data_IF_076228689791
#
_entry.id   IF_076228689791
#
_cell.length_a   1.000
_cell.length_b   1.000
_cell.length_c   1.000
_cell.angle_alpha   90.00
_cell.angle_beta   90.00
_cell.angle_gamma   90.00
#
_symmetry.space_group_name_H-M   'P 1'
#
loop_
_entity.id
_entity.type
_entity.pdbx_description
1 polymer ?
#
# COMPACT_ATOMS: atom_id res chain seq x y z
N UNK A 1 -12.21 -0.71 -33.16
CA UNK A 1 -12.30 -0.42 -32.14
C UNK A 1 -13.64 -0.80 -30.83
N UNK A 2 -15.01 -1.47 -31.45
CA UNK A 2 -15.66 -1.72 -30.59
C UNK A 2 -15.48 -3.24 -29.98
N UNK A 3 -14.56 -3.88 -31.05
CA UNK A 3 -14.53 -5.40 -30.31
C UNK A 3 -13.12 -5.67 -29.14
N UNK A 4 -12.35 -4.59 -29.15
CA UNK A 4 -11.62 -4.69 -28.37
C UNK A 4 -11.73 -4.12 -26.67
N UNK A 5 -13.61 -3.68 -27.06
CA UNK A 5 -13.74 -3.00 -25.34
C UNK A 5 -14.57 -4.02 -25.20
N UNK A 6 -14.89 -5.01 -26.42
CA UNK A 6 -15.84 -5.68 -25.45
C UNK A 6 -14.98 -7.23 -25.28
N UNK A 7 -14.11 -7.48 -25.60
CA UNK A 7 -13.34 -8.57 -24.98
C UNK A 7 -12.24 -7.87 -23.96
N UNK A 8 -11.83 -6.49 -23.75
CA UNK A 8 -11.54 -6.28 -21.65
C UNK A 8 -12.87 -6.23 -20.97
N UNK A 9 -13.71 -6.13 -21.89
CA UNK A 9 -15.04 -5.99 -20.35
C UNK A 9 -15.28 -7.46 -20.45
N UNK A 10 -15.36 -8.39 -21.24
CA UNK A 10 -15.60 -9.79 -21.03
C UNK A 10 -14.24 -10.38 -19.75
N UNK A 11 -12.92 -9.76 -20.06
CA UNK A 11 -12.17 -10.33 -19.60
C UNK A 11 -12.23 -10.21 -18.22
N UNK A 12 -12.61 -8.73 -17.17
CA UNK A 12 -12.77 -7.89 -16.74
C UNK A 12 -13.50 -9.00 -15.73
N UNK A 13 -15.36 -9.65 -16.13
CA UNK A 13 -16.49 -9.84 -15.67
C UNK A 13 -15.94 -11.71 -15.26
N UNK A 14 -14.94 -12.11 -16.00
CA UNK A 14 -14.46 -13.77 -15.59
C UNK A 14 -13.34 -12.93 -14.10
N UNK A 15 -12.45 -12.25 -14.29
CA UNK A 15 -11.82 -11.34 -13.40
C UNK A 15 -12.51 -11.48 -12.13
N UNK A 16 -14.01 -10.57 -12.31
CA UNK A 16 -14.85 -10.34 -11.23
C UNK A 16 -15.13 -12.08 -10.43
N UNK A 17 -15.91 -12.25 -11.12
CA UNK A 17 -16.42 -14.00 -10.61
C UNK A 17 -15.08 -14.67 -10.37
N UNK A 18 -14.22 -15.11 -10.92
CA UNK A 18 -12.99 -15.61 -10.08
C UNK A 18 -12.56 -15.39 -8.69
N UNK A 19 -12.47 -13.67 -8.81
CA UNK A 19 -11.92 -12.95 -7.35
C UNK A 19 -13.14 -13.22 -6.15
N UNK A 20 -14.27 -13.51 -6.76
CA UNK A 20 -15.30 -13.26 -6.13
C UNK A 20 -15.55 -14.56 -5.62
N UNK A 21 -15.41 -15.55 -6.12
CA UNK A 21 -15.49 -16.97 -5.66
C UNK A 21 -14.04 -17.37 -4.42
N UNK A 22 -13.14 -17.01 -5.30
CA UNK A 22 -11.76 -16.64 -3.80
C UNK A 22 -12.26 -16.34 -2.44
N UNK A 23 -13.08 -14.96 -2.56
CA UNK A 23 -13.36 -14.39 -1.52
C UNK A 23 -14.32 -14.83 -0.22
N UNK A 24 -15.03 -15.53 -1.77
CA UNK A 24 -16.64 -16.31 -0.35
C UNK A 24 -15.94 -17.49 -0.18
N UNK A 25 -15.10 -18.07 -0.89
CA UNK A 25 -14.82 -19.89 -0.48
C UNK A 25 -13.07 -20.18 -0.20
N UNK A 26 -12.60 -19.70 -0.15
CA UNK A 26 -10.78 -19.33 0.03
C UNK A 26 -10.60 -18.86 1.56
N UNK A 27 -9.94 -19.70 2.68
CA UNK A 27 -9.80 -19.24 3.63
C UNK A 27 -8.46 -19.62 4.44
N UNK A 28 -7.49 -18.76 4.03
CA UNK A 28 -6.43 -19.10 4.40
C UNK A 28 -5.77 -18.75 5.98
N UNK A 29 -6.56 -17.97 6.20
CA UNK A 29 -6.47 -18.09 7.93
C UNK A 29 -8.00 -18.79 8.86
N UNK A 30 -7.92 -19.71 9.51
CA UNK A 30 -8.99 -20.29 10.29
C UNK A 30 -9.97 -19.45 11.10
N UNK A 31 -11.33 -19.82 10.97
CA UNK A 31 -12.00 -19.41 12.61
C UNK A 31 -12.36 -17.49 11.62
N UNK A 32 -12.50 -16.80 10.71
CA UNK A 32 -12.40 -15.91 9.98
C UNK A 32 -14.11 -15.19 10.28
N UNK A 33 -14.13 -14.28 10.40
CA UNK A 33 -15.99 -13.29 10.86
C UNK A 33 -16.72 -14.44 9.67
N UNK A 34 -17.82 -15.20 9.82
CA UNK A 34 -18.86 -15.54 9.10
C UNK A 34 -19.67 -13.94 8.61
N UNK A 35 -19.05 -13.70 7.17
CA UNK A 35 -19.95 -13.21 6.09
C UNK A 35 -21.23 -12.44 5.66
N UNK A 36 -21.83 -14.03 5.90
CA UNK A 36 -23.20 -13.86 5.98
C UNK A 36 -24.01 -13.58 7.18
N UNK A 37 -22.89 -13.63 8.30
CA UNK A 37 -23.84 -13.65 9.28
C UNK A 37 -23.57 -12.19 10.29
N UNK A 38 -22.14 -12.16 10.06
CA UNK A 38 -21.95 -10.76 10.84
C UNK A 38 -21.95 -9.27 10.39
N UNK A 39 -23.13 -8.73 11.04
CA UNK A 39 -23.59 -7.12 10.72
C UNK A 39 -22.29 -6.24 11.33
N UNK A 40 -22.75 -4.70 11.00
CA UNK A 40 -21.95 -3.70 11.36
C UNK A 40 -21.63 -3.55 13.07
N UNK A 41 -22.91 -3.88 13.80
CA UNK A 41 -22.98 -3.66 15.18
C UNK A 41 -22.49 -4.66 15.64
N UNK A 42 -22.59 -6.12 15.29
CA UNK A 42 -21.59 -7.26 15.71
C UNK A 42 -20.06 -7.15 15.26
N UNK A 43 -19.63 -6.93 14.13
CA UNK A 43 -18.70 -6.43 13.98
C UNK A 43 -17.88 -5.77 15.28
N UNK A 44 -18.27 -4.57 15.38
CA UNK A 44 -17.89 -3.69 16.86
C UNK A 44 -17.65 -4.82 17.94
N UNK A 45 -18.68 -5.50 18.45
CA UNK A 45 -18.53 -6.11 19.95
C UNK A 45 -17.86 -7.25 19.63
N UNK A 46 -17.57 -8.14 18.09
CA UNK A 46 -17.26 -9.36 18.45
C UNK A 46 -15.66 -8.98 17.78
N UNK A 47 -14.74 -7.55 16.95
CA UNK A 47 -13.40 -7.39 16.67
C UNK A 47 -13.12 -7.68 17.73
N UNK A 48 -11.80 -8.56 17.74
CA UNK A 48 -10.57 -8.80 18.43
C UNK A 48 -9.51 -7.90 18.06
N UNK A 49 -9.67 -6.81 17.15
CA UNK A 49 -8.66 -5.92 17.54
C UNK A 49 -9.42 -4.29 17.69
N UNK A 50 -8.52 -3.96 17.48
CA UNK A 50 -8.94 -2.07 17.76
C UNK A 50 -9.25 -1.14 16.47
N UNK A 51 -8.60 -1.52 15.16
CA UNK A 51 -8.66 -0.75 14.15
C UNK A 51 -10.48 -1.31 13.50
N UNK A 52 -10.87 -2.10 13.27
CA UNK A 52 -12.25 -2.38 12.33
C UNK A 52 -13.01 -1.84 13.55
N UNK A 53 -13.15 -2.18 15.04
CA UNK A 53 -14.36 -1.43 15.97
C UNK A 53 -14.18 0.14 15.89
N UNK A 54 -12.56 1.02 15.54
CA UNK A 54 -12.68 1.89 15.43
C UNK A 54 -13.27 2.69 13.88
N UNK A 55 -13.19 2.08 12.95
CA UNK A 55 -13.67 2.54 11.61
C UNK A 55 -15.33 1.90 11.70
N UNK A 56 -15.67 0.95 11.94
CA UNK A 56 -16.91 0.83 12.33
C UNK A 56 -17.24 2.07 13.51
N UNK A 57 -17.46 1.67 13.98
CA UNK A 57 -17.98 2.81 15.25
C UNK A 57 -17.91 4.39 14.09
N UNK A 58 -16.84 4.86 13.55
CA UNK A 58 -17.29 6.24 13.13
C UNK A 58 -17.88 6.31 12.08
N UNK A 59 -17.90 5.07 11.69
CA UNK A 59 -18.76 4.94 10.15
C UNK A 59 -20.21 5.03 10.74
N UNK A 60 -20.71 4.45 11.44
CA UNK A 60 -22.15 4.34 12.41
C UNK A 60 -22.71 5.76 12.82
N UNK A 61 -21.48 6.59 13.68
CA UNK A 61 -21.42 8.35 13.78
C UNK A 61 -21.93 8.99 13.02
N UNK A 62 -21.09 8.87 11.80
CA UNK A 62 -21.17 9.33 10.37
C UNK A 62 -22.72 9.30 9.60
N UNK A 63 -23.11 7.96 9.60
CA UNK A 63 -24.16 7.51 8.95
C UNK A 63 -25.77 8.24 9.75
N UNK A 64 -25.37 7.95 11.25
CA UNK A 64 -26.56 8.35 11.76
C UNK A 64 -26.50 10.06 11.80
N UNK A 65 -25.46 10.99 12.05
CA UNK A 65 -24.85 12.56 12.62
C UNK A 65 -24.92 13.08 11.18
N UNK A 66 -24.15 12.96 10.08
CA UNK A 66 -23.71 13.63 9.11
C UNK A 66 -22.53 13.62 8.76
N UNK A 67 -21.70 13.81 10.01
CA UNK A 67 -20.49 13.76 9.94
C UNK A 67 -19.86 12.74 11.49
N UNK A 68 -18.54 12.62 12.14
CA UNK A 68 -18.22 12.67 13.50
C UNK A 68 -18.64 13.21 14.34
N UNK A 69 -18.32 12.71 15.60
CA UNK A 69 -19.29 13.76 16.64
C UNK A 69 -17.63 13.61 17.32
N UNK A 70 -17.75 14.94 18.56
CA UNK A 70 -16.49 15.34 18.96
C UNK A 70 -16.20 14.35 19.80
N UNK A 71 -16.74 13.41 20.47
CA UNK A 71 -16.56 12.24 21.31
C UNK A 71 -15.22 11.11 20.73
N UNK A 72 -15.50 11.22 19.15
CA UNK A 72 -14.68 9.77 18.20
C UNK A 72 -14.20 10.89 17.67
N UNK A 73 -13.53 12.17 17.32
CA UNK A 73 -12.71 12.80 16.64
C UNK A 73 -11.11 12.41 16.61
N UNK A 74 -11.10 12.02 17.77
CA UNK A 74 -9.59 11.14 17.78
C UNK A 74 -9.75 10.10 17.17
N UNK A 75 -10.34 9.72 16.25
CA UNK A 75 -10.45 8.63 15.33
C UNK A 75 -9.91 8.67 14.49
N UNK A 76 -10.31 9.72 13.78
CA UNK A 76 -9.72 10.78 12.27
C UNK A 76 -7.80 11.32 12.61
N UNK A 77 -7.70 11.27 13.97
CA UNK A 77 -6.58 11.50 14.23
C UNK A 77 -5.15 10.52 13.96
N UNK A 78 -5.93 9.21 14.28
CA UNK A 78 -5.54 7.51 13.33
C UNK A 78 -5.95 7.30 12.19
N UNK A 79 -6.54 7.70 11.87
CA UNK A 79 -6.73 7.07 10.40
C UNK A 79 -7.62 7.81 9.62
N UNK A 80 -6.77 7.83 8.00
CA UNK A 80 -7.36 8.40 6.98
C UNK A 80 -9.34 8.23 6.98
N UNK A 81 -9.72 8.80 6.54
CA UNK A 81 -11.26 8.54 6.65
C UNK A 81 -11.70 8.38 5.10
N UNK A 82 -10.94 7.79 4.35
CA UNK A 82 -12.14 7.14 3.02
C UNK A 82 -12.49 6.09 3.23
N UNK A 83 -11.78 4.84 4.09
CA UNK A 83 -12.38 3.35 4.64
C UNK A 83 -13.64 3.72 5.39
N UNK A 84 -14.02 4.60 6.45
CA UNK A 84 -14.76 5.04 7.57
C UNK A 84 -16.08 5.63 6.81
N UNK A 85 -15.17 6.90 5.10
CA UNK A 85 -16.55 7.02 4.89
C UNK A 85 -16.82 5.61 3.71
N UNK A 86 -16.23 5.06 3.24
CA UNK A 86 -16.95 3.88 2.38
C UNK A 86 -17.92 3.04 3.35
N UNK A 87 -17.68 2.84 4.73
CA UNK A 87 -18.39 1.73 5.21
C UNK A 87 -19.88 2.74 5.94
N UNK A 88 -19.57 4.23 6.33
CA UNK A 88 -20.56 4.91 6.35
C UNK A 88 -21.72 5.07 5.19
N UNK A 89 -21.17 4.93 3.99
CA UNK A 89 -21.72 4.81 2.77
C UNK A 89 -23.10 3.78 2.50
N UNK A 90 -22.09 2.58 2.89
CA UNK A 90 -22.59 1.66 2.95
C UNK A 90 -24.09 1.33 4.13
N UNK A 91 -23.42 1.54 4.81
CA UNK A 91 -24.04 1.97 6.38
C UNK A 91 -25.56 2.68 5.75
N UNK A 92 -25.26 3.77 5.29
CA UNK A 92 -26.72 5.19 4.81
C UNK A 92 -27.22 4.66 4.00
N UNK A 93 -26.56 3.29 2.39
CA UNK A 93 -27.65 2.99 1.52
C UNK A 93 -28.26 1.37 2.48
N UNK A 94 -27.91 0.98 3.13
CA UNK A 94 -28.29 -0.60 3.49
C UNK A 94 -28.84 -0.60 4.25
N UNK A 95 -28.58 0.17 5.79
CA UNK A 95 -29.30 -0.05 7.19
C UNK A 95 -27.82 -0.52 7.96
N UNK A 96 -28.41 -0.27 9.17
CA UNK A 96 -27.05 -1.28 10.13
C UNK A 96 -27.25 -2.88 10.34
N UNK A 97 -28.24 -3.04 9.45
CA UNK A 97 -28.50 -4.89 9.84
C UNK A 97 -27.71 -5.39 8.21
N UNK A 98 -27.02 -4.51 7.34
CA UNK A 98 -26.22 -5.20 6.54
C UNK A 98 -25.16 -6.08 6.51
N UNK A 99 -24.60 -7.00 5.93
CA UNK A 99 -23.92 -8.02 6.29
C UNK A 99 -22.19 -6.91 5.53
N UNK A 100 -21.95 -5.87 6.18
CA UNK A 100 -21.20 -4.90 6.13
C UNK A 100 -19.74 -5.87 5.38
N UNK A 101 -19.10 -6.88 5.94
CA UNK A 101 -17.98 -7.81 5.51
C UNK A 101 -18.35 -7.92 3.80
N UNK A 102 -19.56 -8.98 3.71
CA UNK A 102 -19.92 -9.10 2.16
C UNK A 102 -19.91 -8.40 1.13
N UNK A 103 -20.73 -7.18 1.56
CA UNK A 103 -20.57 -5.77 0.77
C UNK A 103 -19.19 -5.14 0.28
N UNK A 104 -17.99 -5.09 1.37
CA UNK A 104 -16.73 -4.92 1.00
C UNK A 104 -16.15 -5.94 0.29
N UNK A 105 -16.43 -7.40 0.28
CA UNK A 105 -15.71 -8.35 -0.16
C UNK A 105 -16.03 -7.98 -2.01
N UNK A 106 -17.53 -7.78 -1.92
CA UNK A 106 -17.88 -7.30 -3.61
C UNK A 106 -17.16 -6.17 -4.12
N UNK A 107 -17.12 -5.28 -3.42
CA UNK A 107 -16.50 -3.80 -3.81
C UNK A 107 -14.67 -4.77 -4.12
N UNK A 108 -14.54 -5.26 -3.26
CA UNK A 108 -12.89 -5.32 -3.24
C UNK A 108 -12.65 -6.32 -4.82
N UNK A 109 -13.84 -7.29 -4.54
CA UNK A 109 -13.68 -8.44 -5.96
C UNK A 109 -13.84 -7.78 -7.20
N UNK A 110 -14.69 -6.19 -7.02
CA UNK A 110 -15.28 -4.98 -8.36
C UNK A 110 -13.40 -4.68 -8.97
N UNK A 111 -12.84 -4.12 -7.77
CA UNK A 111 -11.67 -3.27 -7.53
C UNK A 111 -10.79 -3.71 -8.38
N UNK A 112 -10.28 -5.03 -7.75
CA UNK A 112 -9.42 -5.84 -8.26
C UNK A 112 -9.56 -6.19 -9.79
N UNK A 113 -10.79 -7.05 -9.94
CA UNK A 113 -10.93 -7.12 -11.69
C UNK A 113 -10.85 -5.84 -12.22
N UNK A 114 -11.04 -4.55 -11.99
CA UNK A 114 -10.80 -3.42 -12.63
C UNK A 114 -9.05 -3.46 -12.87
N UNK A 115 -8.46 -3.41 -11.92
CA UNK A 115 -6.88 -3.35 -11.63
C UNK A 115 -6.69 -4.47 -12.72
N UNK A 116 -6.94 -6.55 -12.64
CA UNK A 116 -6.46 -6.75 -13.48
C UNK A 116 -6.62 -6.83 -14.46
N UNK A 117 -7.51 -5.81 -15.13
CA UNK A 117 -8.17 -5.76 -16.45
C UNK A 117 -7.14 -4.56 -17.29
N UNK A 118 -6.96 -3.64 -16.27
CA UNK A 118 -5.66 -2.47 -16.63
C UNK A 118 -4.79 -3.43 -16.56
N UNK A 119 -4.28 -4.23 -16.01
CA UNK A 119 -2.92 -4.83 -15.80
C UNK A 119 -3.03 -6.33 -17.14
N UNK A 120 -4.31 -6.59 -17.57
CA UNK A 120 -4.21 -7.55 -18.96
C UNK A 120 -3.95 -6.61 -19.89
N UNK A 121 -4.97 -5.44 -20.17
CA UNK A 121 -4.71 -4.84 -21.57
C UNK A 121 -3.10 -3.98 -21.72
N UNK A 122 -2.26 -3.62 -20.44
CA UNK A 122 -0.68 -3.26 -20.40
C UNK A 122 -0.44 -4.49 -20.97
N UNK A 123 -0.41 -5.99 -20.71
CA UNK A 123 0.20 -6.87 -21.26
C UNK A 123 0.02 -7.36 -22.44
N UNK A 124 -1.54 -7.66 -22.64
CA UNK A 124 -1.29 -7.83 -24.04
C UNK A 124 -1.02 -7.24 -25.28
N UNK A 125 -0.45 -6.46 -24.82
CA UNK A 125 0.39 -5.54 -26.14
C UNK A 125 1.67 -5.44 -26.46
N UNK A 126 2.05 -6.69 -25.01
CA UNK A 126 3.63 -7.08 -25.64
C UNK A 126 3.78 -8.33 -25.19
N UNK A 127 2.81 -9.30 -24.42
CA UNK A 127 2.86 -10.75 -24.59
C UNK A 127 1.66 -11.06 -25.25
N UNK A 128 1.50 -12.49 -25.97
CA UNK A 128 0.57 -13.72 -26.04
C UNK A 128 -0.51 -13.02 -24.95
N UNK A 129 -1.75 -13.41 -25.44
CA UNK A 129 -3.15 -12.50 -25.30
C UNK A 129 -3.92 -13.78 -23.91
N UNK A 130 -3.46 -15.04 -24.10
CA UNK A 130 -3.36 -15.81 -23.04
C UNK A 130 -2.82 -15.64 -21.85
N UNK A 131 -1.21 -15.58 -22.22
CA UNK A 131 -0.61 -15.28 -20.94
C UNK A 131 -0.58 -13.77 -20.39
N UNK A 132 -1.29 -12.81 -21.07
CA UNK A 132 -1.65 -11.89 -20.34
C UNK A 132 -3.27 -11.50 -19.57
N UNK A 133 -3.67 -12.57 -19.86
CA UNK A 133 -4.75 -12.90 -18.90
C UNK A 133 -4.45 -13.65 -17.72
N UNK A 134 -3.80 -14.70 -17.81
CA UNK A 134 -3.02 -15.21 -16.40
C UNK A 134 -2.19 -14.30 -15.78
N UNK A 135 -1.46 -14.08 -16.11
CA UNK A 135 -0.25 -13.56 -15.12
C UNK A 135 -1.27 -12.58 -14.43
N UNK A 136 -1.80 -11.84 -14.62
CA UNK A 136 -2.10 -10.90 -13.30
C UNK A 136 -2.57 -11.38 -12.35
N UNK A 137 -3.33 -12.63 -12.69
CA UNK A 137 -3.93 -13.59 -11.17
C UNK A 137 -3.12 -14.01 -10.21
N UNK A 138 -1.64 -13.84 -10.36
CA UNK A 138 -0.30 -13.99 -9.69
C UNK A 138 -0.31 -13.50 -8.77
N UNK A 139 -1.09 -12.23 -8.13
CA UNK A 139 -0.92 -11.64 -7.14
C UNK A 139 -1.66 -12.35 -6.56
N UNK A 140 -2.90 -13.52 -6.56
CA UNK A 140 -3.49 -14.04 -5.76
C UNK A 140 -3.06 -15.09 -5.26
N UNK A 141 -2.09 -15.87 -5.99
CA UNK A 141 -1.69 -16.87 -5.94
C UNK A 141 -0.98 -17.26 -4.35
N UNK A 142 -0.76 -16.57 -4.12
CA UNK A 142 0.05 -16.23 -2.49
C UNK A 142 -1.05 -16.16 -1.35
N UNK A 143 -1.11 -16.77 -0.49
CA UNK A 143 -1.89 -16.65 1.07
C UNK A 143 -1.55 -14.99 1.32
N UNK A 144 -0.85 -14.83 1.37
CA UNK A 144 -0.64 -13.53 2.23
C UNK A 144 -1.42 -12.07 1.44
N UNK A 145 -1.40 -12.67 -0.41
CA UNK A 145 -2.09 -11.57 -0.82
C UNK A 145 -3.27 -11.88 -0.83
N UNK A 146 -4.34 -12.84 -0.76
CA UNK A 146 -5.23 -13.45 -0.66
C UNK A 146 -6.08 -13.10 0.59
N UNK A 147 -5.61 -13.00 1.84
CA UNK A 147 -5.81 -12.44 3.61
C UNK A 147 -5.62 -10.90 3.51
N UNK A 148 -5.06 -10.02 2.96
CA UNK A 148 -5.22 -8.80 2.80
C UNK A 148 -6.14 -7.99 1.67
N UNK A 149 -6.17 -8.66 0.95
CA UNK A 149 -6.86 -8.05 -0.77
C UNK A 149 -8.25 -9.03 -0.54
N UNK A 150 -8.60 -10.11 -0.22
CA UNK A 150 -9.80 -10.49 -0.65
C UNK A 150 -11.00 -11.37 0.65
N UNK A 151 -10.00 -11.83 1.71
CA UNK A 151 -10.66 -12.39 3.21
C UNK A 151 -11.11 -10.76 3.93
N UNK A 152 -11.89 -11.45 4.53
CA UNK A 152 -13.40 -10.44 5.87
C UNK A 152 -11.56 -9.85 6.63
N UNK A 153 -11.00 -10.41 7.29
CA UNK A 153 -9.78 -10.02 7.91
C UNK A 153 -9.01 -9.03 7.63
N UNK A 154 -8.45 -8.86 6.17
CA UNK A 154 -8.40 -7.85 5.55
C UNK A 154 -8.83 -6.87 4.90
N UNK A 155 -9.87 -7.19 4.21
CA UNK A 155 -11.39 -6.05 3.84
C UNK A 155 -11.35 -5.21 4.84
N UNK A 156 -11.73 -5.99 6.10
CA UNK A 156 -11.86 -4.83 7.49
C UNK A 156 -11.08 -4.13 7.94
N UNK A 157 -9.73 -4.03 7.71
CA UNK A 157 -8.48 -3.20 7.92
C UNK A 157 -8.74 -2.08 6.60
N UNK A 158 -9.51 -2.06 5.57
CA UNK A 158 -9.26 -0.72 4.50
C UNK A 158 -8.27 -1.59 3.70
N UNK A 159 -7.31 -2.71 3.47
CA UNK A 159 -5.97 -3.13 2.79
C UNK A 159 -6.24 -2.90 1.55
N UNK A 160 -7.34 -3.84 1.22
CA UNK A 160 -7.79 -4.22 0.01
C UNK A 160 -7.96 -3.18 -1.08
N UNK A 161 -8.66 -1.76 -0.12
CA UNK A 161 -8.80 -0.34 -1.22
C UNK A 161 -7.89 -0.06 -1.47
N UNK A 162 -6.65 0.62 -0.56
CA UNK A 162 -5.65 0.88 -0.70
C UNK A 162 -4.53 0.26 -1.57
N UNK A 163 -4.44 -0.75 -1.64
CA UNK A 163 -3.71 -1.46 -2.54
C UNK A 163 -4.15 -1.63 -4.06
N UNK A 164 -5.29 -1.56 -4.02
CA UNK A 164 -6.16 -1.36 -5.60
C UNK A 164 -6.06 -0.76 -6.21
N UNK A 165 -6.67 0.82 -5.06
CA UNK A 165 -6.40 2.20 -5.84
C UNK A 165 -4.39 2.31 -6.11
N UNK A 166 -3.52 2.02 -5.48
CA UNK A 166 -2.57 2.00 -5.95
C UNK A 166 -2.10 1.57 -7.22
N UNK A 167 -2.78 -0.04 -6.94
CA UNK A 167 -2.09 -0.76 -8.30
C UNK A 167 -2.99 -0.31 -9.59
N UNK A 168 -3.87 0.69 -9.78
CA UNK A 168 -4.34 1.66 -10.29
C UNK A 168 -3.74 2.50 -10.87
N UNK A 169 -3.47 3.88 -9.70
CA UNK A 169 -2.25 4.25 -10.20
C UNK A 169 -1.33 4.35 -10.82
N UNK A 170 -0.49 2.76 -10.13
CA UNK A 170 0.73 2.50 -11.13
C UNK A 170 0.65 2.08 -12.26
N UNK A 171 -0.14 1.36 -12.70
CA UNK A 171 -1.09 1.02 -14.02
C UNK A 171 -0.94 1.97 -15.04
N UNK A 172 -1.98 3.03 -14.68
CA UNK A 172 -2.23 3.97 -15.18
C UNK A 172 -1.49 5.14 -15.42
N UNK A 173 -0.41 5.24 -14.82
CA UNK A 173 0.75 6.05 -14.44
C UNK A 173 1.43 5.48 -15.99
N UNK A 174 1.89 4.11 -16.03
CA UNK A 174 3.01 3.10 -17.21
C UNK A 174 1.81 3.86 -18.57
N UNK A 175 0.57 3.43 -18.36
CA UNK A 175 0.10 3.49 -19.78
C UNK A 175 -0.48 5.21 -20.11
N UNK A 176 -0.14 5.94 -19.12
CA UNK A 176 -0.32 7.73 -19.51
C UNK A 176 1.01 7.75 -20.90
N UNK A 177 1.98 7.35 -20.59
CA UNK A 177 3.05 7.49 -20.78
C UNK A 177 3.46 6.47 -22.27
N UNK A 178 3.02 5.38 -22.24
CA UNK A 178 2.40 3.98 -23.77
C UNK A 178 1.88 5.07 -24.41
N UNK A 179 0.78 5.55 -23.88
CA UNK A 179 -0.51 6.09 -25.13
C UNK A 179 -0.42 7.55 -25.05
N UNK A 180 0.60 8.24 -24.63
CA UNK A 180 0.96 9.45 -24.47
C UNK A 180 -0.41 10.62 -24.71
N UNK A 181 -1.64 9.77 -23.36
CA UNK A 181 -2.54 10.51 -22.69
C UNK A 181 -2.40 10.65 -21.37
N UNK A 182 -2.52 12.21 -21.53
CA UNK A 182 -2.52 12.80 -19.83
C UNK A 182 -3.89 12.51 -19.39
N UNK A 183 -4.98 12.18 -19.21
CA UNK A 183 -6.15 11.73 -19.19
C UNK A 183 -5.97 10.71 -18.07
N UNK A 184 -4.42 9.82 -18.12
CA UNK A 184 -4.29 8.54 -17.70
C UNK A 184 -3.60 9.23 -16.32
N UNK A 185 -2.91 9.98 -16.34
CA UNK A 185 -2.15 10.68 -15.22
C UNK A 185 -2.90 11.48 -14.61
N UNK A 186 -4.21 11.52 -14.84
CA UNK A 186 -5.18 12.25 -13.65
C UNK A 186 -5.82 11.68 -13.29
N UNK A 187 -6.15 10.07 -13.83
CA UNK A 187 -6.60 9.01 -13.29
C UNK A 187 -5.66 8.38 -11.72
N UNK A 188 -4.61 8.92 -12.59
CA UNK A 188 -3.23 8.15 -11.82
C UNK A 188 -3.13 8.78 -10.59
N UNK A 189 -3.11 9.71 -10.59
CA UNK A 189 -3.33 11.17 -9.41
C UNK A 189 -4.46 11.11 -8.92
N UNK A 190 -5.53 10.86 -9.09
CA UNK A 190 -6.93 10.79 -8.40
C UNK A 190 -6.56 9.63 -7.56
N UNK A 191 -6.49 7.95 -8.22
CA UNK A 191 -6.31 6.71 -7.55
C UNK A 191 -5.02 6.71 -6.32
N UNK A 192 -4.05 8.04 -6.79
CA UNK A 192 -3.21 7.84 -5.97
C UNK A 192 -3.30 8.12 -4.32
N UNK A 193 -4.24 9.99 -4.31
CA UNK A 193 -4.98 10.42 -3.56
C UNK A 193 -6.15 8.98 -2.40
N UNK A 194 -6.67 8.40 -3.33
CA UNK A 194 -7.71 7.41 -2.77
C UNK A 194 -6.73 6.14 -2.21
N UNK A 195 -5.65 5.79 -2.74
CA UNK A 195 -5.12 5.05 -2.16
C UNK A 195 -4.51 5.22 -0.48
N UNK A 196 -4.18 6.88 0.09
CA UNK A 196 -3.63 7.38 1.10
C UNK A 196 -4.99 7.87 1.83
N UNK A 197 -6.01 8.13 1.18
CA UNK A 197 -7.83 7.77 2.08
C UNK A 197 -7.76 7.15 2.92
N UNK A 198 -7.19 5.74 2.14
CA UNK A 198 -7.90 4.55 2.75
C UNK A 198 -6.82 3.71 3.69
N UNK A 199 -5.23 4.60 3.55
CA UNK A 199 -4.24 3.88 4.49
C UNK A 199 -2.78 5.06 4.82
N UNK A 200 -2.69 5.41 5.59
CA UNK A 200 -1.55 6.45 5.87
C UNK A 200 -0.03 5.92 5.13
N UNK A 201 0.21 4.72 5.05
CA UNK A 201 1.05 4.60 4.93
C UNK A 201 1.69 5.01 3.24
N UNK A 202 0.22 5.23 2.57
CA UNK A 202 0.67 5.86 1.30
C UNK A 202 0.49 7.33 0.68
N UNK A 203 0.57 8.09 1.93
CA UNK A 203 1.11 9.56 2.03
C UNK A 203 2.88 9.20 1.95
N UNK A 204 2.99 8.68 2.83
CA UNK A 204 4.76 8.67 2.75
C UNK A 204 5.33 8.11 1.72
N UNK A 205 4.18 7.07 0.97
CA UNK A 205 4.94 7.20 -0.15
C UNK A 205 4.95 7.93 -1.28
N UNK A 206 3.10 8.85 -1.22
CA UNK A 206 3.13 9.81 -2.05
C UNK A 206 4.46 11.26 -1.65
N UNK A 207 5.02 11.49 -0.68
CA UNK A 207 6.28 11.86 -0.16
C UNK A 207 7.40 11.57 -1.00
N UNK A 208 7.54 10.11 -1.28
CA UNK A 208 8.90 9.77 -2.00
C UNK A 208 8.44 9.71 -3.05
N UNK A 209 7.50 9.65 -3.52
CA UNK A 209 7.40 9.84 -5.15
C UNK A 209 7.36 11.32 -5.38
N UNK A 210 6.81 12.69 -4.64
CA UNK A 210 7.40 13.84 -4.81
C UNK A 210 8.99 13.62 -4.81
N UNK A 211 9.39 13.62 -3.99
CA UNK A 211 10.77 13.82 -3.86
C UNK A 211 11.43 13.29 -4.86
N UNK A 212 11.58 12.47 -5.71
CA UNK A 212 12.01 11.38 -6.82
C UNK A 212 11.72 11.92 -7.91
N UNK A 213 10.40 12.64 -7.66
CA UNK A 213 10.04 13.34 -8.95
C UNK A 213 10.73 14.89 -9.16
N UNK A 214 10.88 15.83 -8.16
CA UNK A 214 12.05 16.64 -8.05
C UNK A 214 12.76 16.70 -8.43
N UNK A 215 13.45 15.50 -8.07
CA UNK A 215 14.88 14.90 -8.13
C UNK A 215 15.07 14.78 -9.86
N UNK A 216 14.29 14.08 -10.57
CA UNK A 216 14.02 13.46 -11.67
C UNK A 216 13.65 14.88 -12.77
N UNK A 217 12.92 15.88 -12.02
CA UNK A 217 12.75 17.33 -13.23
C UNK A 217 14.08 17.73 -12.64
N UNK A 218 14.91 18.12 -12.00
CA UNK A 218 16.36 18.81 -11.64
C UNK A 218 17.21 17.79 -12.31
N UNK A 219 17.29 16.85 -12.41
CA UNK A 219 17.93 16.06 -13.11
C UNK A 219 18.15 16.25 -15.02
N UNK A 220 16.80 16.57 -15.27
CA UNK A 220 16.62 16.86 -16.51
C UNK A 220 16.75 18.29 -17.01
N UNK A 221 17.67 19.06 -16.34
CA UNK A 221 17.61 20.03 -16.33
C UNK A 221 19.24 20.28 -16.75
N UNK A 222 20.34 19.58 -15.86
CA UNK A 222 21.49 19.71 -15.76
C UNK A 222 21.89 19.43 -17.37
N UNK A 223 23.17 19.88 -17.84
CA UNK A 223 23.51 20.12 -19.23
C UNK A 223 24.24 19.07 -19.85
N UNK A 224 24.89 18.01 -19.08
CA UNK A 224 25.61 17.00 -19.11
C UNK A 224 25.17 15.79 -19.22
N UNK A 225 23.70 15.60 -18.58
CA UNK A 225 23.36 14.45 -18.14
C UNK A 225 21.91 14.43 -19.09
N UNK A 226 21.73 15.99 -20.04
CA UNK A 226 20.78 15.72 -21.28
C UNK A 226 21.34 15.16 -22.24
N UNK A 227 22.63 14.42 -22.46
CA UNK A 227 22.83 13.68 -23.06
C UNK A 227 21.64 11.94 -23.38
N UNK A 228 22.04 11.71 -22.36
CA UNK A 228 20.89 11.01 -21.34
C UNK A 228 19.75 10.98 -21.63
N UNK A 229 19.06 12.52 -21.63
CA UNK A 229 17.53 12.86 -21.63
C UNK A 229 17.28 13.14 -22.72
N UNK A 230 17.46 13.22 -23.86
CA UNK A 230 17.60 13.73 -25.18
C UNK A 230 16.20 12.54 -25.62
N UNK A 231 15.77 11.68 -24.98
CA UNK A 231 14.67 11.08 -25.67
C UNK A 231 12.94 11.68 -25.30
N UNK A 232 12.59 11.85 -26.45
CA UNK A 232 11.05 12.21 -26.29
C UNK A 232 10.26 11.90 -25.43
N UNK A 233 10.33 10.54 -25.43
CA UNK A 233 9.75 9.30 -23.73
C UNK A 233 9.80 9.97 -23.04
N UNK A 234 11.00 10.42 -22.34
CA UNK A 234 11.36 11.31 -21.16
C UNK A 234 10.65 12.56 -21.00
N UNK A 235 10.41 13.61 -21.59
CA UNK A 235 9.55 14.90 -21.41
C UNK A 235 8.24 14.18 -21.34
N UNK A 236 8.08 13.36 -22.23
CA UNK A 236 6.23 13.00 -21.60
C UNK A 236 6.19 12.41 -20.23
N UNK A 237 7.03 11.64 -19.52
CA UNK A 237 6.94 10.77 -18.70
C UNK A 237 7.50 11.98 -17.55
N UNK A 238 8.28 12.95 -17.50
CA UNK A 238 7.89 14.06 -16.48
C UNK A 238 6.92 14.79 -16.53
N UNK A 239 6.03 14.60 -17.77
CA UNK A 239 4.98 15.56 -17.79
C UNK A 239 3.16 14.70 -17.35
N UNK A 240 4.27 13.42 -17.23
CA UNK A 240 3.16 12.32 -16.46
C UNK A 240 2.80 12.68 -15.26
N UNK A 241 4.42 12.45 -15.07
CA UNK A 241 4.63 12.35 -13.30
C UNK A 241 4.39 13.55 -12.82
N UNK A 242 4.63 14.88 -12.98
CA UNK A 242 3.96 16.24 -12.64
C UNK A 242 2.68 16.13 -12.25
N UNK A 243 1.63 16.01 -13.15
CA UNK A 243 0.25 15.62 -13.66
C UNK A 243 -0.21 14.94 -12.42
N UNK A 244 0.25 13.88 -12.61
CA UNK A 244 -0.13 12.73 -11.28
C UNK A 244 0.10 13.52 -10.13
N UNK A 245 1.11 13.88 -9.94
CA UNK A 245 1.20 14.18 -7.94
C UNK A 245 0.43 15.36 -8.11
N UNK A 246 0.36 16.46 -8.94
CA UNK A 246 -0.30 17.57 -8.85
C UNK A 246 -1.61 17.58 -8.63
N UNK A 247 -2.29 16.38 -9.20
CA UNK A 247 -3.72 16.45 -8.84
C UNK A 247 -3.90 15.59 -7.72
N UNK A 248 -3.05 14.50 -7.53
CA UNK A 248 -2.93 13.97 -5.96
C UNK A 248 -3.21 14.62 -4.51
N UNK A 249 -2.02 15.50 -4.92
CA UNK A 249 -2.01 16.32 -3.67
C UNK A 249 -3.13 18.00 -3.43
N UNK A 250 -3.35 18.53 -4.88
CA UNK A 250 -4.36 18.26 -4.68
C UNK A 250 -5.81 18.35 -4.29
N UNK A 251 -6.12 16.68 -4.59
CA UNK A 251 -7.21 15.99 -3.92
C UNK A 251 -6.89 15.98 -2.24
N UNK A 252 -5.80 15.55 -2.00
CA UNK A 252 -5.41 15.38 -1.07
C UNK A 252 -5.23 16.78 0.34
N UNK A 253 -5.75 17.84 -0.63
CA UNK A 253 -5.37 19.25 0.17
C UNK A 253 -6.65 19.06 1.06
N UNK A 254 -7.71 18.95 0.86
CA UNK A 254 -9.30 19.27 1.43
C UNK A 254 -8.95 18.16 3.39
N UNK A 255 -8.48 17.12 3.46
CA UNK A 255 -8.21 16.66 4.78
C UNK A 255 -7.23 17.27 5.45
N UNK A 256 -6.06 17.67 4.93
CA UNK A 256 -5.05 18.51 4.89
C UNK A 256 -5.36 19.96 6.14
N UNK A 257 -6.05 20.39 5.33
CA UNK A 257 -6.93 21.95 5.63
C UNK A 257 -7.89 21.68 6.77
N UNK A 258 -8.68 19.91 6.91
CA UNK A 258 -9.25 19.95 7.75
C UNK A 258 -8.37 19.91 9.24
N UNK A 259 -7.83 18.98 9.24
CA UNK A 259 -6.48 18.86 10.13
C UNK A 259 -5.96 20.41 10.46
N UNK A 260 -5.29 21.11 9.39
CA UNK A 260 -5.17 22.46 10.13
C UNK A 260 -5.82 23.46 11.23
N UNK A 261 -7.28 23.38 11.02
CA UNK A 261 -8.45 24.26 10.74
C UNK A 261 -9.15 23.63 12.40
N UNK A 262 -8.87 22.26 12.63
CA UNK A 262 -9.49 21.69 13.88
C UNK A 262 -8.40 21.14 15.14
N UNK A 263 -7.20 20.99 14.30
CA UNK A 263 -5.87 20.59 15.07
C UNK A 263 -4.70 21.36 15.16
N UNK A 264 -5.02 22.41 14.42
CA UNK A 264 -3.87 23.77 14.40
C UNK A 264 -2.65 22.95 13.50
N UNK A 265 -2.15 21.76 13.04
CA UNK A 265 -1.36 21.24 12.42
C UNK A 265 -2.21 20.36 11.13
N UNK A 266 -1.12 20.77 9.98
CA UNK A 266 -1.75 19.96 8.35
C UNK A 266 -0.88 18.47 8.38
N UNK A 267 -1.26 17.73 9.53
CA UNK A 267 -0.83 16.35 9.22
C UNK A 267 -1.68 15.54 8.40
N UNK A 268 -1.57 14.76 8.19
CA UNK A 268 -2.01 13.69 7.42
C UNK A 268 -3.18 13.08 8.05
N UNK A 269 -1.79 12.43 9.32
CA UNK A 269 -2.49 11.89 10.51
C UNK A 269 -1.70 11.42 11.76
N UNK A 270 -2.19 11.67 13.09
CA UNK A 270 -0.73 11.76 14.03
C UNK A 270 -0.23 10.69 14.56
N UNK A 271 -0.14 10.01 14.14
CA UNK A 271 0.80 8.30 14.59
C UNK A 271 1.95 8.03 14.78
N UNK A 272 2.78 8.98 14.15
CA UNK A 272 3.94 9.52 14.38
C UNK A 272 4.47 9.54 16.03
N UNK A 273 3.56 10.38 16.62
CA UNK A 273 3.39 10.70 17.98
C UNK A 273 3.58 9.53 18.95
N UNK A 274 2.89 8.36 18.82
CA UNK A 274 2.28 7.17 19.12
C UNK A 274 3.66 5.93 19.00
N UNK A 275 4.39 6.34 17.55
CA UNK A 275 5.45 6.07 17.18
C UNK A 275 6.94 6.51 18.65
N UNK A 276 6.98 7.64 18.64
CA UNK A 276 8.35 8.08 19.13
C UNK A 276 7.48 8.04 21.17
N UNK A 277 6.45 7.93 21.45
CA UNK A 277 5.78 7.28 22.42
C UNK A 277 6.39 6.61 22.93
N UNK A 278 6.18 5.06 22.40
CA UNK A 278 6.22 3.58 22.03
C UNK A 278 7.55 3.50 22.21
N UNK A 279 8.76 4.59 21.23
CA UNK A 279 10.29 4.22 21.05
C UNK A 279 10.65 4.57 23.06
N UNK A 280 10.00 5.11 23.73
CA UNK A 280 11.06 5.36 25.07
C UNK A 280 10.06 4.47 25.75
N UNK A 281 9.55 3.83 26.04
CA UNK A 281 8.60 3.19 26.88
C UNK A 281 9.68 1.39 27.20
N UNK A 282 9.32 1.63 28.62
CA UNK A 282 10.22 -0.13 28.36
C UNK A 282 9.64 -1.31 27.93
N UNK A 283 10.28 -3.01 28.06
CA UNK A 283 9.56 -3.83 27.62
C UNK A 283 8.58 -3.91 28.13
N UNK A 284 9.32 -3.76 29.92
CA UNK A 284 7.87 -4.15 30.55
C UNK A 284 6.79 -3.25 30.63
N UNK A 285 6.56 -1.97 30.61
CA UNK A 285 5.60 -1.64 30.73
C UNK A 285 5.13 -1.46 29.62
N UNK A 286 5.54 -1.60 27.92
CA UNK A 286 4.47 -2.18 26.53
C UNK A 286 3.96 -3.51 27.07
N UNK A 287 4.22 -4.52 27.61
CA UNK A 287 3.94 -5.71 27.56
C UNK A 287 2.59 -5.81 28.80
N UNK A 288 3.17 -4.90 30.30
CA UNK A 288 2.01 -4.77 31.05
C UNK A 288 0.45 -4.29 30.35
N UNK A 289 0.84 -3.49 28.83
CA UNK A 289 -0.44 -2.87 28.35
C UNK A 289 -1.06 -3.56 27.44
N UNK A 290 0.02 -4.87 26.76
CA UNK A 290 -0.66 -5.48 25.66
C UNK A 290 0.51 -5.01 24.44
N UNK A 291 0.91 -4.34 24.90
CA UNK A 291 1.95 -3.79 23.60
C UNK A 291 3.49 -4.72 23.06
N UNK A 292 3.27 -5.94 23.37
CA UNK A 292 4.08 -6.94 22.92
C UNK A 292 4.61 -6.81 21.50
N UNK A 293 3.74 -6.86 20.26
CA UNK A 293 3.32 -6.43 19.19
C UNK A 293 4.27 -5.29 18.94
N UNK A 294 4.89 -4.37 19.65
CA UNK A 294 5.47 -3.09 19.42
C UNK A 294 6.84 -3.55 19.72
N UNK A 295 7.26 -4.47 21.04
CA UNK A 295 8.66 -4.59 21.09
C UNK A 295 8.92 -5.35 20.29
N UNK A 296 8.15 -6.23 20.07
CA UNK A 296 8.53 -8.04 18.89
C UNK A 296 8.99 -6.90 17.74
N UNK A 297 8.46 -6.00 17.57
CA UNK A 297 8.43 -4.69 16.34
C UNK A 297 9.60 -3.89 16.21
N UNK A 298 10.37 -4.16 17.29
CA UNK A 298 11.18 -3.25 17.61
C UNK A 298 11.07 -1.72 17.62
N UNK A 299 9.98 -1.63 18.08
CA UNK A 299 9.24 0.22 18.36
C UNK A 299 9.96 0.48 19.59
N UNK A 300 10.45 0.23 20.45
CA UNK A 300 10.97 0.52 21.99
C UNK A 300 12.80 0.99 21.73
N UNK A 301 13.02 1.14 20.65
CA UNK A 301 14.90 1.34 20.17
C UNK A 301 15.02 2.27 21.19
N UNK A 302 14.40 3.35 21.41
CA UNK A 302 15.43 4.44 22.33
C UNK A 302 15.42 4.01 23.50
N UNK A 303 14.74 3.28 24.17
CA UNK A 303 14.81 2.68 25.71
C UNK A 303 15.38 1.62 25.86
N UNK A 304 15.72 0.89 24.90
CA UNK A 304 17.08 -0.16 24.64
C UNK A 304 17.95 0.25 24.03
N UNK A 305 18.56 0.85 23.69
CA UNK A 305 19.41 1.90 23.19
C UNK A 305 20.10 2.76 24.44
N UNK A 306 19.26 3.58 24.73
CA UNK A 306 19.89 4.46 25.47
C UNK A 306 18.56 4.02 26.83
N UNK A 307 18.62 3.76 27.96
CA UNK A 307 18.24 3.16 29.14
C UNK A 307 17.67 4.49 29.79
N UNK A 308 18.42 5.91 29.52
CA UNK A 308 18.24 7.27 30.61
C UNK A 308 17.47 7.84 30.25
N UNK A 309 16.75 7.42 29.00
CA UNK A 309 15.72 7.82 28.39
C UNK A 309 14.48 7.58 28.56
N UNK A 310 14.58 6.16 29.35
CA UNK A 310 12.93 5.66 28.85
C UNK A 310 11.73 6.60 29.87
N UNK A 311 10.90 6.14 29.56
CA UNK A 311 9.88 7.51 30.10
C UNK A 311 9.63 8.53 29.88
N UNK A 312 10.42 9.16 29.30
CA UNK A 312 10.42 10.87 29.29
C UNK A 312 9.51 11.05 28.00
N UNK A 313 8.39 11.29 28.45
CA UNK A 313 7.25 11.15 26.93
C UNK A 313 7.34 12.92 26.74
N UNK A 314 7.80 14.42 28.02
CA UNK A 314 7.47 15.63 26.70
C UNK A 314 8.59 15.56 26.02
N UNK A 315 9.77 14.70 25.98
CA UNK A 315 11.01 15.14 25.52
C UNK A 315 11.37 13.40 23.89
N UNK A 316 10.19 12.91 24.26
CA UNK A 316 10.16 11.27 23.40
C UNK A 316 10.58 11.97 21.83
N UNK A 317 9.80 12.58 21.28
CA UNK A 317 10.64 12.85 19.86
C UNK A 317 12.09 13.51 19.59
N UNK A 318 12.79 14.46 20.64
CA UNK A 318 14.36 14.77 20.75
C UNK A 318 14.87 13.73 21.30
N UNK A 319 14.69 12.54 21.84
CA UNK A 319 15.10 11.51 22.71
C UNK A 319 15.41 10.32 20.99
N UNK A 320 14.05 10.66 20.40
CA UNK A 320 13.77 9.94 19.54
C UNK A 320 15.11 9.97 18.22
N UNK A 321 15.26 11.00 17.93
CA UNK A 321 16.41 11.86 16.96
C UNK A 321 17.51 11.74 17.21
N UNK A 322 17.88 11.88 18.61
CA UNK A 322 19.12 12.10 19.05
C UNK A 322 19.70 10.31 19.59
N UNK A 323 18.61 9.70 19.73
CA UNK A 323 19.43 8.08 19.74
C UNK A 323 19.82 7.56 18.18
N UNK A 324 18.60 8.06 17.68
CA UNK A 324 18.88 7.61 16.18
C UNK A 324 20.48 8.43 15.74
N UNK A 325 20.60 9.23 15.84
CA UNK A 325 21.94 9.93 15.35
C UNK A 325 23.45 9.57 15.79
N UNK A 326 22.59 9.55 17.22
CA UNK A 326 24.13 8.91 18.48
C UNK A 326 24.55 7.62 17.97
N UNK A 327 23.52 6.60 17.77
CA UNK A 327 23.95 5.06 17.82
C UNK A 327 23.01 4.76 16.62
N UNK A 328 23.23 4.84 15.57
CA UNK A 328 22.75 4.68 14.03
C UNK A 328 23.02 3.19 13.49
N UNK A 329 24.14 2.74 13.89
CA UNK A 329 24.72 1.33 13.30
C UNK A 329 23.86 0.15 14.77
N UNK A 330 24.06 0.32 16.05
CA UNK A 330 23.00 -0.21 17.04
C UNK A 330 21.43 -0.04 16.45
N UNK A 331 21.20 0.95 16.11
CA UNK A 331 19.86 1.40 15.83
C UNK A 331 19.21 0.03 14.34
N UNK A 332 20.33 0.11 13.41
CA UNK A 332 20.22 -0.63 12.06
C UNK A 332 20.38 -2.11 12.63
N UNK A 333 21.43 -2.78 13.37
CA UNK A 333 21.34 -4.08 14.50
C UNK A 333 20.38 -4.60 14.60
N UNK A 334 19.58 -3.69 15.79
CA UNK A 334 18.18 -4.45 16.40
C UNK A 334 17.27 -4.16 15.50
N UNK A 335 17.11 -3.10 14.27
CA UNK A 335 16.20 -3.56 12.95
C UNK A 335 16.27 -4.88 12.21
N UNK A 336 17.65 -5.31 12.16
CA UNK A 336 17.90 -6.03 11.10
C UNK A 336 17.85 -7.56 12.01
N UNK A 337 17.78 -8.04 13.25
CA UNK A 337 17.23 -8.62 14.07
C UNK A 337 16.10 -9.45 13.81
N UNK A 338 14.79 -7.94 13.33
CA UNK A 338 13.76 -8.63 13.89
C UNK A 338 13.21 -8.62 12.09
N UNK A 339 13.90 -7.98 10.88
CA UNK A 339 13.07 -8.08 9.78
C UNK A 339 13.41 -8.62 8.99
N UNK A 340 13.65 -10.03 9.31
CA UNK A 340 13.71 -11.00 8.78
C UNK A 340 12.35 -11.59 9.20
N UNK A 341 12.00 -12.16 10.52
CA UNK A 341 11.19 -12.55 10.63
C UNK A 341 9.51 -11.83 10.33
N UNK A 342 9.39 -10.73 10.43
CA UNK A 342 8.73 -10.34 9.76
C UNK A 342 8.46 -10.29 8.22
N UNK A 343 8.94 -10.60 7.70
CA UNK A 343 9.31 -10.65 6.16
C UNK A 343 8.96 -12.26 5.65
N UNK A 344 9.43 -13.33 6.47
CA UNK A 344 9.21 -14.55 6.35
C UNK A 344 7.75 -14.69 7.30
N UNK A 345 7.16 -14.01 7.77
CA UNK A 345 6.04 -14.03 8.80
C UNK A 345 4.84 -14.89 7.46
N UNK A 346 4.15 -15.96 8.73
CA UNK A 346 2.95 -16.80 7.95
C UNK A 346 1.54 -15.23 8.63
N UNK A 347 0.21 -15.78 7.30
CA UNK A 347 -0.67 -15.12 7.55
C UNK A 347 -1.54 -15.70 9.02
N UNK A 348 -1.03 -16.53 9.73
CA UNK A 348 -1.56 -17.25 10.70
C UNK A 348 -0.73 -16.36 11.62
N UNK A 349 0.41 -15.07 11.58
CA UNK A 349 0.91 -14.97 12.66
C UNK A 349 0.59 -13.31 12.55
N UNK A 350 -0.45 -13.14 11.84
CA UNK A 350 -0.74 -11.64 11.92
C UNK A 350 -1.47 -10.93 12.70
N UNK A 351 -1.75 -11.61 13.95
CA UNK A 351 -2.96 -11.17 15.12
C UNK A 351 -1.53 -11.63 16.42
N UNK A 352 -1.20 -12.74 16.12
CA UNK A 352 0.09 -13.21 17.31
C UNK A 352 1.27 -13.07 17.45
N UNK A 353 2.06 -12.66 17.95
CA UNK A 353 3.62 -13.18 18.09
C UNK A 353 4.26 -14.22 17.86
N UNK A 354 3.44 -15.38 17.91
CA UNK A 354 4.36 -16.89 17.70
C UNK A 354 3.53 -17.66 17.14
N UNK A 355 2.93 -17.85 16.19
CA UNK A 355 2.87 -19.00 15.49
C UNK A 355 3.76 -19.74 13.66
N UNK A 356 4.54 -20.06 13.90
CA UNK A 356 5.67 -20.38 13.47
C UNK A 356 5.21 -20.69 11.63
N UNK A 357 6.09 -20.22 11.64
CA UNK A 357 5.86 -19.81 9.54
C UNK A 357 5.60 -21.78 9.10
N UNK A 358 5.17 -21.96 8.18
CA UNK A 358 4.87 -23.02 7.21
C UNK A 358 6.06 -23.06 6.36
N UNK A 359 6.21 -24.36 5.58
CA UNK A 359 7.47 -24.53 5.15
C UNK A 359 6.80 -23.83 3.82
N UNK A 360 5.83 -23.66 3.31
CA UNK A 360 5.22 -23.27 2.14
C UNK A 360 4.91 -21.18 2.40
N UNK A 361 4.94 -21.10 3.45
CA UNK A 361 5.02 -19.33 3.66
C UNK A 361 6.47 -19.21 3.15
N UNK A 362 7.38 -19.43 3.86
CA UNK A 362 8.66 -19.31 3.64
C UNK A 362 8.75 -19.33 1.91
N UNK A 363 9.29 -20.75 1.41
CA UNK A 363 8.85 -20.62 0.10
C UNK A 363 8.56 -19.40 -0.73
N UNK A 364 6.91 -19.22 -0.55
CA UNK A 364 6.27 -17.83 -1.20
C UNK A 364 7.03 -16.81 -0.56
N UNK A 365 7.07 -16.89 0.87
CA UNK A 365 8.07 -15.25 0.89
C UNK A 365 9.54 -14.85 0.34
N UNK A 366 10.21 -16.46 -0.19
CA UNK A 366 11.04 -16.25 -0.78
C UNK A 366 11.31 -15.92 -1.80
N UNK A 367 10.37 -16.50 -2.92
CA UNK A 367 10.15 -15.99 -4.10
C UNK A 367 9.13 -14.51 -4.23
N UNK A 368 8.49 -14.10 -3.15
CA UNK A 368 8.50 -12.59 -3.18
C UNK A 368 9.42 -11.95 -3.03
N UNK A 369 10.76 -12.02 -2.40
CA UNK A 369 11.78 -11.24 -2.14
C UNK A 369 12.69 -11.33 -3.33
N UNK A 370 12.27 -12.84 -3.93
CA UNK A 370 13.42 -12.59 -5.37
C UNK A 370 12.61 -11.56 -6.58
N UNK A 371 11.18 -11.54 -6.11
CA UNK A 371 10.80 -11.07 -7.55
C UNK A 371 11.04 -9.68 -7.23
N UNK A 372 11.07 -8.97 -5.75
CA UNK A 372 11.71 -7.33 -5.74
C UNK A 372 13.00 -7.39 -6.14
N UNK A 373 13.95 -8.37 -5.58
CA UNK A 373 15.62 -8.24 -6.36
C UNK A 373 15.46 -8.33 -8.07
N UNK A 374 14.61 -9.32 -8.24
CA UNK A 374 14.91 -9.97 -9.62
C UNK A 374 14.43 -8.11 -10.70
N UNK A 375 13.26 -7.41 -10.24
CA UNK A 375 12.03 -6.32 -10.31
C UNK A 375 13.80 -5.46 -10.44
N UNK A 376 14.24 -5.02 -9.63
CA UNK A 376 15.09 -4.30 -9.47
C UNK A 376 16.93 -4.21 -10.46
N UNK A 377 16.89 -5.77 -10.13
CA UNK A 377 17.86 -6.14 -11.60
C UNK A 377 17.51 -6.10 -12.82
N UNK A 378 16.22 -6.47 -13.33
CA UNK A 378 15.62 -6.18 -14.66
C UNK A 378 15.63 -4.58 -15.11
N UNK A 379 15.18 -3.56 -13.83
CA UNK A 379 15.22 -2.17 -14.46
C UNK A 379 16.06 -1.65 -14.90
N UNK A 380 17.18 -2.23 -14.75
CA UNK A 380 18.78 -1.88 -15.09
C UNK A 380 19.45 -2.72 -16.12
N UNK A 381 18.37 -3.32 -16.95
CA UNK A 381 19.08 -4.14 -18.28
C UNK A 381 18.91 -3.23 -19.72
N UNK A 382 19.78 -3.19 -20.57
CA UNK A 382 19.71 -2.46 -21.51
C UNK A 382 18.26 -2.39 -22.15
N UNK A 383 17.63 -3.48 -22.03
CA UNK A 383 16.49 -3.91 -22.67
C UNK A 383 14.88 -3.19 -22.54
N UNK A 384 15.19 -3.11 -21.14
CA UNK A 384 14.32 -2.11 -19.89
C UNK A 384 14.54 -0.99 -20.26
N UNK A 385 15.73 -0.63 -19.67
CA UNK A 385 15.94 0.95 -19.99
C UNK A 385 16.08 2.01 -21.17
N UNK A 386 15.56 0.98 -22.56
CA UNK A 386 15.17 1.49 -24.06
C UNK A 386 13.56 2.06 -23.65
N UNK A 387 13.50 1.16 -22.87
CA UNK A 387 11.77 1.46 -23.07
C UNK A 387 10.66 2.64 -22.71
N UNK A 388 9.80 3.45 -23.20
CA UNK A 388 9.09 4.71 -23.35
C UNK A 388 9.05 4.73 -21.78
N UNK A 389 8.48 3.60 -21.47
CA UNK A 389 7.85 4.03 -20.02
C UNK A 389 9.13 3.59 -18.49
N UNK A 390 10.25 3.23 -18.96
CA UNK A 390 10.97 3.45 -18.03
C UNK A 390 11.32 4.59 -17.03
N UNK A 391 11.06 5.74 -17.45
CA UNK A 391 11.44 6.82 -16.55
C UNK A 391 10.40 6.64 -15.25
N UNK A 392 9.23 6.67 -15.47
CA UNK A 392 8.37 6.24 -14.67
C UNK A 392 8.13 4.88 -14.04
N UNK A 393 8.89 3.90 -14.44
CA UNK A 393 9.47 2.34 -13.63
C UNK A 393 9.96 2.71 -12.49
N UNK A 394 11.42 3.66 -12.95
CA UNK A 394 12.43 3.87 -11.98
C UNK A 394 11.88 4.89 -10.79
N UNK A 395 10.75 5.64 -10.93
CA UNK A 395 10.48 6.40 -10.52
C UNK A 395 9.42 6.05 -9.73
N UNK A 396 8.94 5.10 -9.56
CA UNK A 396 7.83 4.56 -8.93
C UNK A 396 8.75 2.95 -7.92
N UNK A 397 9.77 2.59 -8.45
CA UNK A 397 10.41 1.68 -7.85
C UNK A 397 11.38 2.54 -6.66
N UNK A 398 11.78 3.28 -6.87
CA UNK A 398 12.88 4.05 -6.14
C UNK A 398 12.12 4.68 -5.43
N UNK A 399 10.51 5.54 -5.32
CA UNK A 399 9.83 5.73 -4.94
C UNK A 399 9.34 5.20 -3.81
N UNK A 400 9.10 3.83 -4.03
CA UNK A 400 8.68 2.39 -3.12
C UNK A 400 9.71 2.61 -2.00
N UNK A 401 10.88 1.72 -2.79
CA UNK A 401 12.14 1.35 -1.77
C UNK A 401 12.55 2.41 -0.72
N UNK A 402 12.44 3.72 -1.55
CA UNK A 402 12.93 4.85 -0.35
C UNK A 402 11.85 5.13 0.62
N UNK A 403 10.05 4.93 0.39
CA UNK A 403 9.76 5.30 1.36
C UNK A 403 9.60 4.00 2.29
N UNK A 404 9.98 2.94 1.84
CA UNK A 404 9.81 1.59 2.62
C UNK A 404 11.40 1.78 3.52
N UNK A 405 11.99 2.31 2.91
CA UNK A 405 13.10 2.35 4.13
C UNK A 405 13.56 3.25 4.83
N UNK A 406 12.64 4.66 4.85
CA UNK A 406 11.90 5.04 5.72
C UNK A 406 10.94 4.90 6.77
N UNK A 407 9.90 4.39 6.80
CA UNK A 407 9.15 3.41 7.22
C UNK A 407 9.78 2.33 8.04
N UNK A 408 10.65 1.50 7.33
CA UNK A 408 11.26 0.38 8.09
C UNK A 408 12.62 1.07 9.29
N UNK A 409 13.10 2.40 8.79
CA UNK A 409 14.05 2.91 9.98
C UNK A 409 13.15 3.14 11.20
N UNK A 410 12.26 4.00 10.60
CA UNK A 410 11.62 4.69 12.14
C UNK A 410 10.53 4.20 12.77
N UNK A 411 9.58 3.29 11.99
CA UNK A 411 8.70 2.76 12.46
C UNK A 411 8.87 1.11 13.04
N UNK A 412 8.11 0.60 14.33
CA UNK A 412 8.12 -0.68 14.31
C UNK A 412 7.53 -1.43 13.47
N UNK A 413 8.07 -2.83 13.27
CA UNK A 413 7.98 -3.85 12.45
C UNK A 413 6.35 -4.07 12.82
N UNK A 414 5.58 -4.49 11.70
CA UNK A 414 3.96 -5.16 11.47
C UNK A 414 4.16 -6.22 11.00
N UNK A 415 3.06 -6.92 10.70
CA UNK A 415 3.75 -8.05 10.00
C UNK A 415 2.67 -7.25 8.29
N UNK A 416 1.71 -6.92 8.49
CA UNK A 416 0.98 -6.00 7.88
C UNK A 416 1.60 -4.81 7.00
N UNK A 417 2.62 -4.26 7.19
CA UNK A 417 3.66 -3.27 6.57
C UNK A 417 4.39 -4.13 5.42
N UNK A 418 4.35 -5.53 5.49
CA UNK A 418 5.62 -6.33 4.39
C UNK A 418 4.64 -7.49 3.54
N UNK A 419 2.80 -7.20 3.51
CA UNK A 419 2.40 -7.94 2.50
C UNK A 419 2.93 -6.40 0.87
N UNK A 420 1.94 -5.18 1.29
CA UNK A 420 2.15 -4.14 0.25
C UNK A 420 3.77 -4.20 -0.69
N UNK A 421 4.36 -4.45 -0.04
CA UNK A 421 6.27 -4.73 -1.18
C UNK A 421 6.56 -6.06 -1.59
N UNK A 422 5.21 -7.22 -0.87
CA UNK A 422 5.31 -8.59 -1.75
C UNK A 422 4.15 -7.68 -2.86
N UNK A 423 3.13 -7.59 -2.86
CA UNK A 423 1.78 -7.29 -3.84
C UNK A 423 2.93 -6.64 -5.11
N UNK A 424 3.38 -5.34 -4.77
CA UNK A 424 3.85 -4.39 -5.53
C UNK A 424 5.09 -4.84 -6.79
N UNK A 425 6.14 -5.93 -5.66
CA UNK A 425 7.40 -6.56 -6.05
C UNK A 425 6.55 -7.34 -7.04
N UNK A 426 5.59 -8.25 -6.90
CA UNK A 426 4.82 -9.50 -8.19
C UNK A 426 4.70 -8.20 -9.27
N UNK A 427 3.91 -7.25 -8.88
CA UNK A 427 3.29 -6.33 -9.82
C UNK A 427 4.10 -5.79 -11.37
N UNK A 428 5.28 -5.40 -10.51
CA UNK A 428 6.40 -4.62 -11.21
C UNK A 428 7.20 -5.37 -11.80
N UNK A 429 7.62 -6.77 -11.27
CA UNK A 429 8.21 -8.28 -11.84
C UNK A 429 7.65 -8.54 -13.58
N UNK A 430 6.42 -8.66 -13.32
CA UNK A 430 5.55 -8.84 -14.45
C UNK A 430 5.53 -8.36 -15.70
N UNK A 431 5.58 -6.59 -15.08
CA UNK A 431 5.47 -5.35 -16.10
C UNK A 431 7.30 -4.89 -16.55
N UNK A 432 7.97 -5.47 -16.06
CA UNK A 432 9.53 -5.23 -16.31
C UNK A 432 9.84 -6.32 -16.55
N UNK A 433 9.36 -7.29 -16.81
CA UNK A 433 9.74 -9.03 -17.51
C UNK A 433 8.83 -8.84 -18.57
N UNK A 434 7.64 -8.23 -19.35
CA UNK A 434 6.91 -8.28 -20.15
C UNK A 434 7.64 -7.44 -21.00
N UNK A 435 8.24 -5.53 -20.60
CA UNK A 435 9.02 -5.30 -21.20
C UNK A 435 10.29 -5.81 -21.56
N UNK A 436 11.32 -6.65 -20.86
CA UNK A 436 12.61 -7.25 -21.22
C UNK A 436 12.12 -8.20 -22.50
N UNK A 437 10.99 -8.94 -22.44
CA UNK A 437 11.12 -9.87 -23.82
C UNK A 437 10.20 -9.16 -25.03
N UNK A 438 9.97 -8.10 -24.91
CA UNK A 438 9.36 -7.42 -26.06
C UNK A 438 10.31 -7.01 -26.82
N UNK A 439 11.64 -6.60 -26.65
CA UNK A 439 13.11 -5.85 -27.48
C UNK A 439 12.90 -6.75 -28.90
N UNK A 440 12.24 -6.71 -29.38
CA UNK A 440 12.77 -7.22 -30.69
C UNK A 440 14.06 -6.97 -31.36
N UNK A 441 15.13 -7.88 -31.40
CA UNK A 441 16.92 -7.47 -32.12
C UNK A 441 16.47 -6.56 -33.19
N UNK A 442 15.63 -5.52 -33.90
CA UNK A 442 15.56 -4.83 -35.12
C UNK A 442 16.30 -3.62 -34.69
N UNK A 443 16.32 -2.95 -33.74
CA UNK A 443 17.03 -1.85 -33.62
C UNK A 443 18.92 -2.32 -34.05
N UNK A 444 18.76 -2.53 -35.54
CA UNK A 444 20.47 -2.40 -35.78
C UNK A 444 20.58 -0.48 -35.57
N UNK A 445 21.70 -0.47 -34.42
CA UNK A 445 22.35 0.85 -34.88
C UNK A 445 22.74 1.53 -35.65
#
# INVERSE_FOLDING_TARGET
>A
MKLRKYESLCVGVIYFLILLGIALWVRDIPNQPNVFAITFQQLIKTSLMGDPASFATAAIDIAENGWISSGNDWIFNLWPPGFILLEAAILKIFGTDVQGILVLQILAALLFAVVLTQFYTLLKSTIHAKLAASLPLLIFAFPVSRVFLLEPTGITLGESFSVGFFLLFSLLAIRSVIDKTIRYAVYAGLFLALSAYFRSQFEIILMGLTGWGILLAVLSRITWLRSFVVLSSFRYSLKTIAITLLVAHAVMLPWRVYHWVNQDHPAWVFTSAVVFENSIMSTEYLESIGGDWVVAGGGNLVCRIDPSTCGGRTRAKESFFRTFASHPVEWYHLKSEVIGKYWFSSTKNWTAISAQPTFMDDIGNALLLLAVIATAALLFTRKVRFHVSWPVLIWLNASLLSAYMIIFTFAHFEVRYFYFPKIAGITMLIVVSAHYFTFKSGYKR
#
